data_IF_429341972934
#
_entry.id   IF_429341972934
#
_cell.length_a   1.000
_cell.length_b   1.000
_cell.length_c   1.000
_cell.angle_alpha   90.00
_cell.angle_beta   90.00
_cell.angle_gamma   90.00
#
_symmetry.space_group_name_H-M   'P 1'
#
loop_
_entity.id
_entity.type
_entity.pdbx_description
1 polymer ?
#
# COMPACT_ATOMS: atom_id res chain seq x y z
N UNK A 1 12.82 -3.77 -12.28
CA UNK A 1 13.85 -4.57 -11.69
C UNK A 1 13.99 -6.14 -12.44
N UNK A 2 14.58 -6.19 -13.42
CA UNK A 2 14.98 -7.43 -13.99
C UNK A 2 15.22 -8.38 -12.91
N UNK A 3 14.69 -9.54 -12.85
CA UNK A 3 14.85 -10.84 -12.33
C UNK A 3 15.97 -11.53 -12.94
N UNK A 4 17.26 -11.75 -12.43
CA UNK A 4 18.00 -12.29 -12.75
C UNK A 4 17.92 -13.51 -13.90
N UNK A 5 17.04 -13.79 -14.12
CA UNK A 5 16.42 -14.98 -14.92
C UNK A 5 15.79 -14.03 -16.02
N UNK A 6 16.04 -13.12 -16.25
CA UNK A 6 15.24 -12.25 -17.26
C UNK A 6 16.67 -11.28 -18.12
N UNK A 7 17.53 -10.90 -16.58
CA UNK A 7 18.43 -10.11 -17.69
C UNK A 7 19.70 -10.89 -18.50
N UNK A 8 19.64 -11.83 -18.93
CA UNK A 8 20.08 -12.47 -19.87
C UNK A 8 19.18 -12.58 -21.17
N UNK A 9 18.30 -11.70 -21.48
CA UNK A 9 17.69 -11.22 -22.86
C UNK A 9 18.12 -9.79 -23.26
N UNK A 10 18.72 -8.93 -22.34
CA UNK A 10 19.06 -7.37 -22.46
C UNK A 10 20.08 -7.60 -22.22
N UNK A 11 20.71 -6.08 -23.12
CA UNK A 11 21.65 -5.24 -23.41
C UNK A 11 21.38 -4.11 -22.82
N UNK A 12 21.98 -3.65 -21.98
CA UNK A 12 21.86 -1.96 -21.24
C UNK A 12 23.16 -1.27 -21.54
N UNK A 13 22.98 -0.36 -21.87
CA UNK A 13 24.01 0.86 -22.37
C UNK A 13 23.51 1.84 -21.98
N UNK A 14 24.54 2.41 -20.86
CA UNK A 14 23.61 4.13 -19.97
C UNK A 14 25.32 5.13 -20.16
N UNK A 15 24.67 5.51 -21.39
CA UNK A 15 26.17 7.25 -21.36
C UNK A 15 25.48 8.50 -21.35
N UNK A 16 26.24 8.96 -20.90
CA UNK A 16 25.34 10.59 -20.00
C UNK A 16 24.41 11.45 -20.46
N UNK A 17 23.29 10.75 -20.27
CA UNK A 17 22.13 11.35 -20.29
C UNK A 17 20.73 10.34 -21.35
N UNK A 18 21.71 9.63 -22.58
CA UNK A 18 20.84 8.68 -23.21
C UNK A 18 20.70 6.84 -22.28
N UNK A 19 19.57 6.74 -22.09
CA UNK A 19 19.47 4.80 -22.17
C UNK A 19 18.66 4.55 -23.22
N UNK A 20 19.88 3.60 -23.65
CA UNK A 20 19.77 2.47 -24.34
C UNK A 20 19.87 0.92 -24.19
N UNK A 21 18.55 0.29 -24.69
CA UNK A 21 18.29 -0.80 -24.34
C UNK A 21 18.00 -1.48 -25.23
N UNK A 22 18.18 -3.29 -25.54
CA UNK A 22 17.95 -4.01 -26.42
C UNK A 22 17.23 -5.34 -25.92
N UNK A 23 15.86 -5.85 -25.99
CA UNK A 23 15.17 -6.71 -25.81
C UNK A 23 15.21 -8.09 -26.83
N UNK A 24 14.98 -9.11 -26.60
CA UNK A 24 14.85 -9.88 -27.61
C UNK A 24 13.63 -10.70 -28.20
N UNK A 25 12.47 -11.19 -26.79
CA UNK A 25 11.30 -11.30 -27.08
C UNK A 25 10.19 -11.12 -25.69
N UNK A 26 9.31 -10.47 -25.67
CA UNK A 26 7.57 -11.15 -25.11
C UNK A 26 6.39 -10.79 -24.98
N UNK A 27 5.65 -11.82 -25.19
CA UNK A 27 4.11 -11.23 -25.54
C UNK A 27 3.18 -12.45 -24.42
N UNK A 28 1.79 -12.01 -24.08
CA UNK A 28 0.52 -12.94 -24.08
C UNK A 28 -0.59 -12.15 -23.48
N UNK A 29 -0.52 -11.35 -22.52
CA UNK A 29 -1.80 -10.44 -21.99
C UNK A 29 -2.11 -9.56 -22.05
N UNK A 30 -1.20 -8.37 -23.17
CA UNK A 30 -1.50 -7.05 -23.65
C UNK A 30 -2.44 -6.97 -24.93
N UNK A 31 -1.98 -8.19 -25.41
CA UNK A 31 -2.74 -8.46 -26.94
C UNK A 31 -3.92 -9.09 -26.30
N UNK A 32 -4.41 -9.84 -25.69
CA UNK A 32 -5.91 -9.84 -25.10
C UNK A 32 -7.01 -8.74 -24.91
N UNK A 33 -6.37 -7.61 -24.57
CA UNK A 33 -6.74 -6.22 -24.04
C UNK A 33 -7.04 -5.49 -25.21
N UNK A 34 -6.36 -5.53 -25.64
CA UNK A 34 -6.29 -4.47 -27.14
C UNK A 34 -7.26 -5.49 -28.13
N UNK A 35 -6.99 -6.46 -28.37
CA UNK A 35 -8.01 -7.72 -28.89
C UNK A 35 -9.84 -7.20 -28.78
N UNK A 36 -9.88 -7.51 -27.58
CA UNK A 36 -11.22 -6.97 -26.34
C UNK A 36 -11.84 -5.37 -27.17
N UNK A 37 -11.01 -3.88 -26.71
CA UNK A 37 -11.09 -3.01 -27.15
C UNK A 37 -11.42 -3.01 -28.63
N UNK A 38 -10.57 -3.55 -29.65
CA UNK A 38 -11.16 -3.33 -30.88
C UNK A 38 -12.19 -4.00 -31.42
N UNK A 39 -12.90 -5.32 -30.72
CA UNK A 39 -13.94 -6.00 -31.15
C UNK A 39 -15.22 -4.78 -30.35
N UNK A 40 -14.63 -4.03 -29.49
CA UNK A 40 -16.01 -3.20 -28.43
C UNK A 40 -15.58 -2.30 -29.58
N UNK A 41 -14.79 -1.67 -30.49
CA UNK A 41 -14.64 -0.30 -31.37
C UNK A 41 -15.40 -0.60 -32.91
N UNK A 42 -15.25 -1.54 -33.18
CA UNK A 42 -15.95 -2.65 -34.23
C UNK A 42 -18.04 -2.33 -34.28
N UNK A 43 -17.79 -2.89 -33.06
CA UNK A 43 -19.36 -2.78 -32.40
C UNK A 43 -19.71 -1.34 -32.43
N UNK A 44 -18.84 -0.51 -32.04
CA UNK A 44 -19.17 1.40 -32.30
C UNK A 44 -19.39 1.47 -33.68
N UNK A 45 -18.39 1.28 -34.80
CA UNK A 45 -18.53 1.84 -36.19
C UNK A 45 -19.50 1.17 -36.72
N UNK A 46 -20.12 -0.07 -36.55
CA UNK A 46 -21.01 -0.91 -37.18
C UNK A 46 -22.27 0.01 -36.43
N UNK A 47 -22.45 0.56 -35.43
CA UNK A 47 -23.33 1.83 -35.02
C UNK A 47 -23.90 2.67 -36.02
N UNK A 48 -22.01 3.17 -35.88
CA UNK A 48 -22.20 4.77 -36.62
C UNK A 48 -22.35 4.48 -37.87
N UNK A 49 -22.54 3.49 -38.81
CA UNK A 49 -22.25 3.09 -39.98
C UNK A 49 -24.39 2.99 -40.39
N UNK A 50 -25.11 2.58 -38.93
CA UNK A 50 -26.48 2.14 -39.12
C UNK A 50 -27.17 3.77 -39.16
N UNK A 51 -26.59 5.27 -38.92
CA UNK A 51 -26.67 5.88 -38.41
C UNK A 51 -27.06 6.67 -36.94
N UNK A 52 -26.75 5.86 -36.09
CA UNK A 52 -26.66 5.47 -34.68
C UNK A 52 -25.37 6.62 -34.63
N UNK A 53 -25.68 7.61 -33.33
CA UNK A 53 -24.25 9.05 -32.96
C UNK A 53 -24.03 9.19 -33.40
N UNK A 54 -25.18 10.41 -34.18
CA UNK A 54 -24.59 11.76 -35.22
C UNK A 54 -23.40 12.39 -34.66
N UNK A 55 -22.52 12.76 -35.69
CA UNK A 55 -21.87 13.89 -35.51
C UNK A 55 -20.64 13.69 -34.82
N UNK A 56 -19.72 14.50 -34.68
CA UNK A 56 -18.07 13.81 -34.93
C UNK A 56 -17.68 13.95 -32.75
N UNK A 57 -18.81 15.16 -32.26
CA UNK A 57 -18.77 14.84 -30.81
C UNK A 57 -19.21 13.76 -30.24
N UNK A 58 -20.46 13.20 -30.84
CA UNK A 58 -21.05 12.23 -30.22
C UNK A 58 -20.19 10.46 -30.30
N UNK A 59 -19.40 10.48 -31.39
CA UNK A 59 -18.65 9.72 -31.89
C UNK A 59 -17.50 9.62 -31.16
N UNK A 60 -17.17 10.49 -30.47
CA UNK A 60 -15.71 10.88 -29.77
C UNK A 60 -15.95 10.26 -28.70
N UNK A 61 -17.41 11.25 -28.10
CA UNK A 61 -17.32 10.59 -26.07
C UNK A 61 -17.15 9.05 -26.23
N UNK A 62 -18.35 7.86 -27.15
CA UNK A 62 -17.92 6.88 -27.30
C UNK A 62 -17.21 6.11 -27.12
N UNK A 63 -16.24 6.31 -28.71
CA UNK A 63 -15.22 5.84 -28.41
C UNK A 63 -13.80 6.13 -27.47
N UNK A 64 -14.05 7.73 -26.75
CA UNK A 64 -13.37 8.01 -25.57
C UNK A 64 -13.67 6.91 -24.76
N UNK A 65 -14.80 6.46 -24.39
CA UNK A 65 -15.13 5.50 -23.09
C UNK A 65 -15.00 4.57 -23.68
N UNK A 66 -14.68 3.72 -24.62
CA UNK A 66 -14.01 2.48 -24.55
C UNK A 66 -12.33 2.47 -24.41
N UNK A 67 -11.61 3.11 -24.86
CA UNK A 67 -10.45 3.28 -24.97
C UNK A 67 -9.96 3.96 -24.06
N UNK A 68 -10.31 4.58 -23.02
CA UNK A 68 -9.80 5.27 -21.22
C UNK A 68 -10.41 4.03 -20.64
N UNK A 69 -10.84 2.94 -20.60
CA UNK A 69 -11.59 1.93 -19.76
C UNK A 69 -10.39 1.40 -19.44
N UNK A 70 -9.24 1.02 -19.78
CA UNK A 70 -8.22 0.61 -19.72
C UNK A 70 -7.35 1.49 -19.93
N UNK A 71 -6.95 2.14 -19.74
CA UNK A 71 -5.96 3.73 -20.28
C UNK A 71 -4.81 3.31 -21.29
N UNK A 72 -4.87 2.62 -22.67
CA UNK A 72 -4.46 1.94 -23.32
C UNK A 72 -4.61 3.41 -24.36
N UNK A 73 -5.01 4.21 -24.43
CA UNK A 73 -4.92 5.30 -25.52
C UNK A 73 -4.44 6.16 -26.32
N UNK A 74 -3.03 5.50 -25.83
CA UNK A 74 -1.49 5.99 -26.60
C UNK A 74 -1.84 5.01 -27.87
N UNK A 75 -1.76 3.49 -27.72
CA UNK A 75 -1.66 2.97 -28.59
C UNK A 75 -2.64 2.56 -29.77
N UNK A 76 -4.03 4.12 -29.50
CA UNK A 76 -5.13 3.64 -30.77
C UNK A 76 -4.57 4.95 -31.53
N UNK A 77 -4.74 4.79 -33.09
CA UNK A 77 -4.65 5.92 -33.99
C UNK A 77 -6.53 6.25 -34.57
N UNK A 78 -6.76 7.29 -34.09
CA UNK A 78 -7.63 7.50 -34.08
C UNK A 78 -8.29 8.66 -35.30
N UNK A 79 -9.08 8.36 -36.07
CA UNK A 79 -9.55 9.90 -36.86
C UNK A 79 -10.90 9.79 -37.04
N UNK A 80 -11.98 10.65 -36.14
CA UNK A 80 -13.47 10.65 -35.96
C UNK A 80 -13.78 11.83 -37.17
N UNK A 81 -14.10 11.52 -37.88
CA UNK A 81 -15.01 12.71 -39.14
C UNK A 81 -16.62 12.71 -38.64
N UNK A 82 -17.69 13.75 -38.88
CA UNK A 82 -19.03 13.23 -38.35
C UNK A 82 -19.92 12.47 -39.01
N UNK A 83 -19.58 11.28 -39.86
CA UNK A 83 -20.34 10.16 -40.27
C UNK A 83 -19.54 8.93 -40.28
N UNK A 84 -18.25 9.10 -39.41
CA UNK A 84 -18.06 7.94 -38.82
C UNK A 84 -16.11 8.18 -38.29
N UNK A 85 -15.91 6.86 -38.11
CA UNK A 85 -14.44 7.31 -37.91
C UNK A 85 -13.47 6.01 -38.23
N UNK A 86 -12.60 6.16 -38.10
CA UNK A 86 -11.37 5.20 -38.58
C UNK A 86 -10.15 5.20 -37.53
N UNK A 87 -9.85 3.82 -36.81
CA UNK A 87 -9.10 3.33 -36.08
C UNK A 87 -7.54 2.34 -36.37
N UNK A 88 -6.79 2.56 -36.11
CA UNK A 88 -5.88 1.20 -35.95
C UNK A 88 -5.10 1.36 -35.02
N UNK A 89 -3.89 -0.10 -34.41
CA UNK A 89 -3.23 -0.22 -33.58
C UNK A 89 -1.86 0.78 -34.30
N UNK A 90 -1.18 1.47 -32.90
CA UNK A 90 0.20 1.85 -33.58
C UNK A 90 1.40 0.58 -32.81
N UNK A 91 1.03 -0.30 -33.98
CA UNK A 91 2.01 -1.24 -33.60
C UNK A 91 3.41 -1.02 -32.94
N UNK A 92 3.60 0.08 -33.36
CA UNK A 92 5.02 0.40 -33.12
C UNK A 92 5.01 1.31 -31.50
N UNK A 93 3.98 1.78 -30.98
CA UNK A 93 3.95 2.08 -29.46
C UNK A 93 3.72 0.62 -28.72
N UNK A 94 2.91 -0.10 -29.06
CA UNK A 94 2.54 -1.29 -28.79
C UNK A 94 3.81 -2.30 -28.42
N UNK A 95 4.50 -2.07 -28.96
CA UNK A 95 5.96 -2.86 -29.31
C UNK A 95 7.19 -2.25 -28.12
N UNK A 96 6.94 -1.29 -28.40
CA UNK A 96 7.73 -0.26 -27.60
C UNK A 96 7.67 -0.15 -25.58
N UNK A 97 5.87 -0.38 -25.66
CA UNK A 97 5.73 -0.38 -24.47
C UNK A 97 5.69 -1.82 -24.02
N UNK A 98 5.34 -2.76 -24.64
CA UNK A 98 5.62 -4.27 -24.64
C UNK A 98 7.28 -4.81 -24.27
N UNK A 99 7.98 -3.85 -24.47
CA UNK A 99 9.28 -3.85 -24.76
C UNK A 99 9.89 -3.40 -23.64
N UNK A 100 8.77 -2.45 -22.59
CA UNK A 100 8.93 -2.23 -21.32
C UNK A 100 8.14 -2.25 -20.45
N UNK A 101 7.28 -3.21 -20.76
CA UNK A 101 6.22 -3.87 -19.80
C UNK A 101 6.89 -5.24 -18.84
N UNK A 102 6.60 -5.02 -17.78
CA UNK A 102 7.35 -5.53 -16.57
C UNK A 102 8.38 -5.22 -15.94
N UNK A 103 9.29 -4.25 -16.45
CA UNK A 103 10.38 -3.37 -16.25
C UNK A 103 10.14 -2.23 -15.28
N UNK A 104 10.57 -2.44 -13.89
CA UNK A 104 10.43 -1.09 -13.38
C UNK A 104 12.05 -0.99 -13.15
N UNK A 105 12.19 0.70 -13.50
CA UNK A 105 13.56 1.34 -13.56
C UNK A 105 13.84 2.39 -12.64
N UNK A 106 14.81 1.78 -11.43
CA UNK A 106 14.97 2.97 -10.20
C UNK A 106 16.03 3.99 -10.55
N UNK A 107 16.36 5.12 -10.39
CA UNK A 107 17.79 5.85 -10.77
C UNK A 107 17.39 6.78 -9.54
N UNK A 108 18.34 6.32 -8.54
CA UNK A 108 18.97 7.43 -7.27
C UNK A 108 20.54 8.10 -7.98
N UNK A 109 20.41 8.89 -7.28
CA UNK A 109 21.33 9.83 -6.93
C UNK A 109 22.73 9.55 -5.81
N UNK A 110 22.28 8.76 -5.07
CA UNK A 110 22.90 8.09 -3.67
C UNK A 110 23.91 7.31 -4.78
N UNK A 111 25.19 7.22 -4.42
CA UNK A 111 26.56 6.49 -4.54
C UNK A 111 26.63 4.72 -4.05
N UNK A 112 26.93 3.87 -5.02
CA UNK A 112 26.56 2.49 -4.25
C UNK A 112 27.41 1.78 -3.27
N UNK A 113 28.28 3.00 -2.83
CA UNK A 113 29.22 2.57 -1.73
C UNK A 113 28.32 2.61 -0.83
N UNK A 114 27.18 3.36 -0.44
CA UNK A 114 26.38 4.34 -0.05
C UNK A 114 25.23 3.63 -0.11
N UNK A 115 24.73 2.67 -0.98
CA UNK A 115 23.45 2.29 -1.11
C UNK A 115 23.32 1.12 -2.28
N UNK A 116 23.48 -0.25 -1.43
CA UNK A 116 23.64 -1.55 -2.92
C UNK A 116 22.37 -1.13 -3.46
N UNK A 117 22.20 -1.77 -5.06
CA UNK A 117 21.09 -2.04 -5.76
C UNK A 117 20.05 -2.66 -5.16
N UNK A 118 19.90 -3.47 -4.35
CA UNK A 118 19.05 -4.19 -3.72
C UNK A 118 18.66 -3.19 -2.70
N UNK A 119 19.26 -2.73 -1.84
CA UNK A 119 18.98 -1.89 -0.78
C UNK A 119 18.04 -0.38 -1.65
N UNK A 120 18.57 0.12 -2.47
CA UNK A 120 17.50 0.88 -3.51
C UNK A 120 16.09 0.26 -3.69
N UNK A 121 16.12 -0.52 -4.23
CA UNK A 121 14.88 -1.33 -4.31
C UNK A 121 14.04 -1.46 -3.02
N UNK A 122 14.70 -2.01 -1.89
CA UNK A 122 14.06 -2.08 -0.87
C UNK A 122 14.09 -0.70 -0.49
N UNK A 123 13.89 0.48 -0.43
CA UNK A 123 14.06 1.60 0.28
C UNK A 123 12.57 2.60 -0.80
N UNK A 124 12.70 2.38 -1.43
CA UNK A 124 11.90 2.71 -2.84
C UNK A 124 10.80 1.66 -2.49
N UNK A 125 10.54 0.84 -2.30
CA UNK A 125 9.46 -0.06 -1.62
C UNK A 125 9.02 0.43 -0.60
N UNK A 126 9.84 0.71 0.55
CA UNK A 126 9.66 1.27 2.34
C UNK A 126 8.39 2.08 1.82
N UNK A 127 8.32 3.07 0.49
CA UNK A 127 7.55 4.58 0.42
C UNK A 127 5.97 4.01 0.55
N UNK A 128 5.71 2.44 -0.03
CA UNK A 128 4.25 1.65 0.66
C UNK A 128 3.69 1.61 2.13
N UNK A 129 5.10 1.83 3.14
CA UNK A 129 4.47 1.88 4.34
C UNK A 129 4.37 2.96 4.89
N UNK A 130 5.13 4.48 3.93
CA UNK A 130 4.42 6.13 4.25
C UNK A 130 3.22 6.12 3.73
N UNK A 131 2.59 4.92 2.85
CA UNK A 131 1.40 5.14 2.82
C UNK A 131 0.40 4.37 3.15
N UNK A 132 0.98 3.44 4.08
CA UNK A 132 0.13 2.71 5.02
C UNK A 132 0.13 3.42 6.46
N UNK A 133 0.68 4.34 6.56
CA UNK A 133 0.95 5.52 7.92
C UNK A 133 -0.07 5.99 7.59
N UNK A 134 -0.26 6.90 6.31
CA UNK A 134 -1.22 8.08 6.01
C UNK A 134 -2.60 7.06 6.42
N UNK A 135 -2.82 5.84 5.50
CA UNK A 135 -4.16 5.15 5.95
C UNK A 135 -4.54 5.32 7.54
N UNK A 136 -3.25 4.48 8.12
CA UNK A 136 -4.07 4.33 9.38
C UNK A 136 -4.28 5.74 10.46
N UNK A 137 -3.52 6.68 9.84
CA UNK A 137 -4.18 8.04 9.92
C UNK A 137 -5.44 8.59 9.67
N UNK A 138 -5.77 7.70 8.56
CA UNK A 138 -6.58 8.86 8.01
C UNK A 138 -8.37 7.69 8.44
N UNK A 139 -8.49 6.39 8.89
CA UNK A 139 -9.28 5.44 8.85
C UNK A 139 -9.28 4.48 9.66
N UNK A 140 -8.31 3.53 10.00
CA UNK A 140 -8.33 2.49 10.88
C UNK A 140 -8.27 3.06 12.45
N UNK A 141 -7.53 3.78 12.89
CA UNK A 141 -6.59 3.84 14.40
C UNK A 141 -7.20 5.07 14.86
N UNK A 142 -6.74 6.20 14.65
CA UNK A 142 -6.88 7.75 14.81
C UNK A 142 -7.72 8.36 14.14
N UNK A 143 -8.58 7.73 13.23
CA UNK A 143 -10.14 8.52 13.18
C UNK A 143 -9.88 9.69 12.44
N UNK A 144 -8.95 10.46 11.52
CA UNK A 144 -8.84 12.00 11.35
C UNK A 144 -10.04 12.71 10.95
N UNK A 145 -10.70 11.58 10.39
CA UNK A 145 -12.22 11.63 9.88
C UNK A 145 -12.99 10.89 10.87
N UNK A 146 -14.16 11.48 11.68
CA UNK A 146 -14.65 12.63 11.67
C UNK A 146 -15.44 13.58 12.42
N UNK A 147 -14.13 14.19 12.54
CA UNK A 147 -14.17 15.70 12.72
C UNK A 147 -13.95 16.95 11.92
N UNK A 148 -14.95 17.29 12.27
CA UNK A 148 -15.31 18.71 11.45
C UNK A 148 -14.36 19.88 11.56
N UNK A 149 -13.53 20.43 11.62
CA UNK A 149 -12.71 21.81 12.00
C UNK A 149 -13.18 22.61 11.01
N UNK A 150 -13.70 24.19 11.77
CA UNK A 150 -14.10 25.22 10.90
C UNK A 150 -13.05 26.00 10.71
N UNK A 151 -11.80 26.00 11.75
CA UNK A 151 -10.76 27.27 12.07
C UNK A 151 -9.23 26.25 11.29
N UNK A 152 -8.65 27.17 10.84
CA UNK A 152 -7.38 26.52 9.94
C UNK A 152 -6.35 25.93 11.30
N UNK A 153 -6.33 26.70 12.43
CA UNK A 153 -5.41 26.52 13.31
C UNK A 153 -5.63 25.17 13.82
N UNK A 154 -6.78 24.94 14.76
CA UNK A 154 -7.29 23.71 15.01
C UNK A 154 -7.60 22.30 14.13
N UNK A 155 -7.17 22.84 12.54
CA UNK A 155 -7.45 21.89 11.44
C UNK A 155 -5.93 21.63 11.68
N UNK A 156 -4.91 22.27 11.67
CA UNK A 156 -3.49 21.83 11.44
C UNK A 156 -2.85 21.24 13.23
N UNK A 157 -3.64 21.48 13.93
CA UNK A 157 -3.49 21.19 15.72
C UNK A 157 -4.14 19.69 15.41
N UNK A 158 -5.27 19.37 14.86
CA UNK A 158 -5.40 17.92 15.06
C UNK A 158 -4.40 17.05 14.12
N UNK A 159 -4.37 17.44 12.99
CA UNK A 159 -3.01 16.94 12.12
C UNK A 159 -2.43 16.54 12.49
N UNK A 160 -1.26 17.21 13.60
CA UNK A 160 -0.33 17.39 14.68
C UNK A 160 -0.14 15.83 15.35
N UNK A 161 -1.48 15.62 16.00
CA UNK A 161 -2.01 15.28 16.95
C UNK A 161 -2.44 13.96 16.68
N UNK A 162 -2.83 13.81 15.50
CA UNK A 162 -2.88 12.26 14.48
C UNK A 162 -1.68 11.55 14.34
N UNK A 163 -0.56 12.61 14.25
CA UNK A 163 0.96 11.80 13.58
C UNK A 163 1.52 11.99 15.03
N UNK A 164 1.26 12.62 16.04
CA UNK A 164 1.81 12.60 17.43
C UNK A 164 1.25 10.50 17.38
N UNK A 165 -0.27 10.79 17.94
CA UNK A 165 -0.71 9.51 18.23
C UNK A 165 0.05 8.55 17.34
N UNK A 166 -0.06 8.54 16.52
CA UNK A 166 0.43 7.71 15.27
C UNK A 166 1.57 6.88 15.41
N UNK A 167 2.97 8.14 15.53
CA UNK A 167 4.01 7.91 16.09
C UNK A 167 4.07 6.88 17.49
N UNK A 168 3.17 7.17 18.34
CA UNK A 168 3.17 5.72 19.30
C UNK A 168 2.70 4.87 19.47
N UNK A 169 1.64 5.14 18.38
CA UNK A 169 1.23 3.97 18.29
C UNK A 169 1.78 2.96 17.32
N UNK A 170 2.57 3.04 16.31
CA UNK A 170 4.16 2.69 15.93
C UNK A 170 4.93 2.05 16.39
N UNK A 171 4.84 2.17 17.59
CA UNK A 171 6.19 1.87 18.57
C UNK A 171 5.71 0.77 19.52
N UNK A 172 4.54 0.97 19.73
CA UNK A 172 3.50 0.10 20.69
C UNK A 172 3.44 -1.00 20.06
N UNK A 173 2.94 -0.91 18.32
CA UNK A 173 3.12 -1.71 17.42
C UNK A 173 4.25 -2.71 17.53
N UNK A 174 5.34 -2.10 17.17
CA UNK A 174 6.90 -2.66 17.36
C UNK A 174 6.86 -3.48 18.46
N UNK A 175 6.81 -2.84 19.84
CA UNK A 175 7.09 -3.70 20.99
C UNK A 175 6.33 -4.64 21.10
N UNK A 176 4.82 -4.54 20.53
CA UNK A 176 3.94 -5.94 20.88
C UNK A 176 4.08 -6.56 19.84
N UNK A 177 4.55 -6.52 18.88
CA UNK A 177 4.82 -7.38 17.54
C UNK A 177 4.45 -9.29 18.02
N UNK A 178 5.41 -9.62 19.34
CA UNK A 178 5.04 -10.99 19.94
C UNK A 178 3.39 -10.91 20.44
N UNK A 179 2.85 -10.21 20.45
CA UNK A 179 1.33 -10.52 21.10
C UNK A 179 0.50 -10.13 19.89
N UNK A 180 1.05 -9.73 18.59
CA UNK A 180 0.00 -9.11 17.43
C UNK A 180 0.46 -10.36 16.50
N UNK A 181 -0.83 -10.18 15.69
CA UNK A 181 -0.94 -10.86 14.30
C UNK A 181 -0.06 -9.98 13.15
N UNK A 182 1.56 -9.55 13.90
CA UNK A 182 2.14 -9.70 13.12
C UNK A 182 3.31 -10.74 12.82
N UNK A 183 4.79 -10.97 12.14
CA UNK A 183 5.44 -11.40 11.48
C UNK A 183 6.67 -10.92 12.31
N UNK A 184 7.67 -11.70 13.32
CA UNK A 184 8.15 -11.04 14.00
C UNK A 184 9.85 -11.04 13.36
N UNK A 185 9.65 -12.20 12.15
CA UNK A 185 11.43 -12.18 11.73
C UNK A 185 11.50 -10.48 10.70
N UNK A 186 11.65 -9.49 11.51
CA UNK A 186 12.44 -8.33 11.04
C UNK A 186 13.39 -8.56 9.71
N UNK A 187 14.77 -9.27 10.67
CA UNK A 187 16.09 -9.72 9.60
C UNK A 187 15.60 -10.47 8.27
N UNK A 188 14.49 -11.26 7.90
CA UNK A 188 14.38 -11.76 6.86
C UNK A 188 14.44 -10.97 6.06
N UNK A 189 12.98 -9.33 6.52
CA UNK A 189 12.76 -8.57 5.85
C UNK A 189 14.23 -7.58 5.19
N UNK A 190 15.12 -7.59 6.03
CA UNK A 190 16.32 -6.79 5.33
C UNK A 190 17.36 -7.62 4.25
N UNK A 191 17.76 -8.71 4.43
CA UNK A 191 17.96 -9.84 3.81
C UNK A 191 17.43 -10.54 2.53
N UNK A 192 16.27 -10.01 2.23
CA UNK A 192 15.35 -10.76 1.07
C UNK A 192 15.34 -11.32 0.06
N UNK A 193 16.01 -9.90 -0.95
CA UNK A 193 15.23 -10.23 -2.62
C UNK A 193 13.94 -9.38 -2.35
N UNK A 194 14.27 -7.97 -2.51
CA UNK A 194 13.57 -7.35 -2.73
C UNK A 194 12.30 -6.80 -3.62
N UNK A 195 12.48 -8.13 -4.89
CA UNK A 195 11.44 -8.25 -6.15
C UNK A 195 10.77 -9.28 -5.98
N UNK A 196 11.38 -10.20 -5.19
CA UNK A 196 10.42 -11.56 -5.22
C UNK A 196 9.21 -11.25 -4.26
N UNK A 197 8.06 -12.02 -4.45
CA UNK A 197 7.07 -11.60 -3.59
C UNK A 197 7.25 -12.22 -2.51
N UNK A 198 6.43 -10.97 -1.19
CA UNK A 198 6.80 -11.08 -0.11
C UNK A 198 6.35 -12.71 0.61
N UNK A 199 7.22 -13.64 1.09
CA UNK A 199 7.17 -15.00 1.84
C UNK A 199 6.89 -14.68 3.06
N UNK A 200 5.72 -15.05 4.32
CA UNK A 200 5.49 -14.61 5.70
C UNK A 200 6.54 -16.12 6.24
N UNK A 201 7.11 -15.76 6.92
CA UNK A 201 7.63 -16.83 8.37
C UNK A 201 6.92 -17.95 8.38
N UNK A 202 7.27 -19.20 8.67
CA UNK A 202 6.49 -20.48 9.08
C UNK A 202 5.46 -19.73 10.78
N UNK A 203 6.37 -19.13 11.44
CA UNK A 203 5.78 -18.87 12.88
C UNK A 203 4.59 -17.72 12.54
N UNK A 204 4.52 -16.89 12.06
CA UNK A 204 3.36 -15.60 11.32
C UNK A 204 2.14 -17.10 10.52
N UNK A 205 2.65 -17.86 9.60
CA UNK A 205 1.80 -18.68 9.01
C UNK A 205 0.71 -19.53 10.02
N UNK A 206 1.81 -20.41 11.29
CA UNK A 206 1.00 -20.79 12.69
C UNK A 206 0.41 -19.76 13.12
N UNK A 207 0.70 -18.48 13.34
CA UNK A 207 -0.34 -17.78 13.99
C UNK A 207 -1.50 -17.09 13.47
N UNK A 208 -1.51 -16.86 11.92
CA UNK A 208 -2.51 -16.76 11.66
C UNK A 208 -3.86 -18.31 11.09
N UNK A 209 -2.99 -19.04 11.18
CA UNK A 209 -4.09 -20.37 11.42
C UNK A 209 -4.35 -20.78 13.13
N UNK A 210 -3.71 -20.51 13.81
CA UNK A 210 -4.33 -20.79 15.16
C UNK A 210 -4.94 -20.47 15.99
N UNK A 211 -4.45 -18.47 15.40
CA UNK A 211 -5.33 -17.74 16.44
C UNK A 211 -4.38 -17.62 17.61
N UNK A 212 -3.40 -18.44 17.64
CA UNK A 212 -2.24 -18.39 19.07
C UNK A 212 -1.53 -18.06 19.00
N UNK A 213 -0.81 -17.26 20.31
CA UNK A 213 1.02 -17.52 20.32
C UNK A 213 1.10 -19.04 20.92
N UNK A 214 2.59 -19.05 20.96
CA UNK A 214 3.29 -20.45 21.36
C UNK A 214 2.93 -20.77 23.05
N UNK A 215 2.48 -20.18 23.49
CA UNK A 215 1.89 -20.50 25.14
C UNK A 215 0.48 -20.47 24.74
N UNK A 216 0.03 -20.71 23.57
CA UNK A 216 -1.14 -21.02 23.91
C UNK A 216 -2.36 -20.19 23.92
N UNK A 217 -2.09 -19.20 24.22
CA UNK A 217 -2.55 -17.83 24.51
C UNK A 217 -3.09 -17.16 23.22
N UNK A 218 -4.31 -15.74 22.99
CA UNK A 218 -4.68 -15.77 22.13
C UNK A 218 -3.56 -14.29 21.77
N UNK A 219 -3.74 -14.33 19.84
CA UNK A 219 -2.91 -13.72 19.18
C UNK A 219 -4.14 -12.34 19.53
N UNK A 220 -3.74 -10.99 19.20
CA UNK A 220 -4.95 -10.09 19.42
C UNK A 220 -4.38 -9.25 18.05
N UNK A 221 -5.59 -8.44 17.91
CA UNK A 221 -4.85 -7.18 17.31
C UNK A 221 -4.99 -6.11 18.41
N UNK A 222 -3.68 -5.10 17.48
CA UNK A 222 -4.10 -3.97 17.86
C UNK A 222 -5.01 -3.33 18.75
N UNK A 223 -6.68 -3.15 18.41
CA UNK A 223 -7.57 -3.19 19.05
C UNK A 223 -7.93 -3.69 20.19
N UNK A 224 -7.87 -5.23 20.04
CA UNK A 224 -8.34 -6.31 21.07
C UNK A 224 -6.92 -6.35 22.22
N UNK A 225 -6.04 -6.20 21.70
CA UNK A 225 -5.24 -6.35 22.99
C UNK A 225 -5.64 -4.33 23.68
N UNK A 226 -5.66 -3.36 23.08
CA UNK A 226 -5.61 -2.05 23.91
C UNK A 226 -7.10 -2.24 24.79
N UNK A 227 -8.48 -3.10 23.65
CA UNK A 227 -9.22 -3.37 24.51
C UNK A 227 -9.37 -4.53 25.80
N UNK A 228 -8.42 -5.27 25.93
CA UNK A 228 -7.63 -5.75 26.83
C UNK A 228 -7.15 -5.26 28.44
N UNK A 229 -6.10 -4.51 27.88
CA UNK A 229 -5.50 -3.12 28.67
C UNK A 229 -6.68 -1.93 28.81
N UNK A 230 -7.36 -1.29 28.36
CA UNK A 230 -8.28 -0.63 29.30
C UNK A 230 -8.98 -0.91 30.36
N UNK A 231 -8.97 -2.23 30.75
CA UNK A 231 -9.82 -2.61 31.91
C UNK A 231 -8.64 -2.66 33.15
N UNK A 232 -7.43 -1.97 32.97
CA UNK A 232 -6.48 -1.37 33.93
C UNK A 232 -6.71 0.04 34.07
N UNK A 233 -7.29 0.58 35.43
CA UNK A 233 -7.90 1.98 35.74
C UNK A 233 -6.95 2.22 36.44
N UNK A 234 -7.10 3.53 36.59
CA UNK A 234 -6.75 4.67 38.34
C UNK A 234 -7.98 4.85 38.92
N UNK A 235 -8.17 4.15 40.02
CA UNK A 235 -9.87 4.52 40.87
C UNK A 235 -9.18 5.57 41.95
N UNK A 236 -10.23 6.25 42.00
CA UNK A 236 -10.04 6.99 43.42
C UNK A 236 -10.89 6.73 44.51
N UNK A 237 -10.13 6.13 45.22
CA UNK A 237 -11.21 5.49 46.31
C UNK A 237 -11.45 6.24 47.87
N UNK A 238 -12.14 5.80 48.53
CA UNK A 238 -12.33 5.94 50.09
C UNK A 238 -12.27 4.42 51.25
N UNK A 239 -12.29 4.83 52.19
CA UNK A 239 -12.47 3.65 53.12
C UNK A 239 -13.97 3.56 52.91
N UNK A 240 -14.62 1.83 52.92
CA UNK A 240 -15.91 1.61 53.65
C UNK A 240 -16.55 2.70 54.49
N UNK A 241 -17.46 3.37 54.75
CA UNK A 241 -17.86 3.76 55.64
C UNK A 241 -17.37 4.89 55.91
N UNK A 242 -16.77 5.70 55.18
CA UNK A 242 -16.30 7.38 55.11
C UNK A 242 -17.23 8.61 54.86
N UNK A 243 -17.32 9.59 55.39
CA UNK A 243 -17.68 10.42 55.44
C UNK A 243 -17.46 11.18 53.95
N UNK A 244 -18.15 11.76 53.11
CA UNK A 244 -18.27 12.46 51.57
C UNK A 244 -17.37 13.28 51.83
N UNK A 245 -16.80 14.08 52.83
CA UNK A 245 -15.55 14.81 53.34
C UNK A 245 -14.03 14.23 53.55
N UNK A 246 -14.11 12.88 53.38
CA UNK A 246 -12.96 12.62 54.01
C UNK A 246 -11.99 12.39 52.79
N UNK A 247 -10.50 11.83 52.91
CA UNK A 247 -9.69 11.60 52.35
C UNK A 247 -9.68 10.87 51.27
N UNK A 248 -9.15 10.92 50.13
CA UNK A 248 -9.12 9.54 49.35
C UNK A 248 -8.26 9.41 49.04
N UNK A 249 -7.58 8.35 47.87
CA UNK A 249 -6.52 7.63 48.04
C UNK A 249 -6.66 7.12 46.25
N UNK A 250 -5.83 6.66 45.60
CA UNK A 250 -5.71 6.36 44.43
C UNK A 250 -5.46 4.65 44.33
N UNK A 251 -6.33 3.77 43.99
CA UNK A 251 -6.13 2.23 43.32
C UNK A 251 -5.47 2.04 42.03
N UNK A 252 -4.68 1.22 41.26
CA UNK A 252 -4.45 0.98 40.66
C UNK A 252 -5.08 -0.81 40.34
N UNK A 253 -5.63 -1.26 38.93
CA UNK A 253 -6.19 -2.33 38.98
C UNK A 253 -5.17 -3.30 38.90
N UNK A 254 -4.80 -4.21 39.19
CA UNK A 254 -3.60 -5.16 38.99
C UNK A 254 -3.67 -5.58 37.80
N UNK A 255 -2.54 -5.55 36.71
CA UNK A 255 -2.50 -6.62 35.55
C UNK A 255 -3.02 -7.94 35.69
N UNK A 256 -3.35 -8.93 34.94
CA UNK A 256 -3.10 -10.29 34.80
C UNK A 256 -1.73 -10.32 34.05
N UNK A 257 -1.44 -11.76 34.04
CA UNK A 257 0.35 -11.95 33.40
C UNK A 257 0.16 -11.57 32.32
N UNK A 258 -1.14 -11.34 30.98
CA UNK A 258 -0.96 -11.14 29.82
C UNK A 258 -0.86 -9.46 29.81
N UNK A 259 -1.86 -9.23 30.91
CA UNK A 259 -1.99 -7.34 30.74
C UNK A 259 -0.27 -7.02 31.16
N UNK A 260 0.30 -7.60 32.21
CA UNK A 260 1.65 -7.22 32.58
C UNK A 260 2.55 -7.45 31.84
N UNK A 261 2.64 -8.67 30.42
CA UNK A 261 3.49 -9.04 29.73
C UNK A 261 3.41 -7.80 28.45
N UNK A 262 2.55 -7.18 28.09
CA UNK A 262 2.36 -5.97 27.35
C UNK A 262 3.01 -4.75 28.28
N UNK A 263 2.93 -4.52 29.27
CA UNK A 263 3.97 -3.42 29.53
C UNK A 263 4.86 -3.54 29.58
N UNK A 264 5.64 -4.97 30.08
CA UNK A 264 6.70 -4.83 30.50
C UNK A 264 7.42 -4.89 28.63
N UNK A 265 6.83 -5.29 27.94
CA UNK A 265 7.28 -4.48 26.12
C UNK A 265 7.41 -3.20 26.11
N UNK A 266 6.28 -2.73 26.08
CA UNK A 266 6.68 -1.18 26.31
C UNK A 266 7.23 -0.58 26.66
N UNK A 267 7.95 -1.20 27.80
CA UNK A 267 8.99 -0.81 28.70
C UNK A 267 10.53 -0.80 27.84
N UNK A 268 10.43 -1.80 26.66
CA UNK A 268 11.75 -1.83 25.52
C UNK A 268 11.66 -0.73 25.32
N UNK A 269 10.21 -0.05 24.61
CA UNK A 269 10.57 0.92 23.90
C UNK A 269 11.76 2.17 24.36
N UNK A 270 12.93 2.04 23.22
CA UNK A 270 13.91 3.43 23.17
C UNK A 270 13.81 4.34 22.17
N UNK A 271 12.98 5.50 22.46
CA UNK A 271 13.20 6.57 21.73
C UNK A 271 14.10 7.55 21.05
#
# INVERSE_FOLDING_TARGET
>A
VITKKIAKHFHLDIRDDEFRFRIVEQGTVAEAVLNDICKSLESIRSEVKLGKHGGKDNIGVRVGKVINKYKVAKHFVLQIRDDGFDFHVDEHKVASEAALDGIYVIRTSVPEERLSPDDTVRSYKSLSQVERAFRSIKTIDLKVRPIRHRLETRVRAHIFLCMLAYYVEWHMREAWRPLLFCDEDQEAKKTRDPVAPAKRSKAALRKIRSKKLDDDSEAHSFQTLLKRLSTIVRNICRAPGDNPDAPTFHVVTTPDPKQQRAYDLLETIIV
#
